data_IF_465596669552
#
_entry.id   IF_465596669552
#
_cell.length_a   1.000
_cell.length_b   1.000
_cell.length_c   1.000
_cell.angle_alpha   90.00
_cell.angle_beta   90.00
_cell.angle_gamma   90.00
#
_symmetry.space_group_name_H-M   'P 1'
#
loop_
_entity.id
_entity.type
_entity.pdbx_description
1 polymer ?
#
# COMPACT_ATOMS: atom_id res chain seq x y z
N UNK A 1 18.41 -19.66 0.91
CA UNK A 1 17.26 -18.99 1.72
C UNK A 1 16.06 -19.82 1.79
N UNK A 2 15.19 -19.54 0.67
CA UNK A 2 14.33 -20.56 0.37
C UNK A 2 14.00 -21.86 1.88
N UNK A 3 14.90 -23.13 1.84
CA UNK A 3 15.17 -24.29 2.42
C UNK A 3 15.17 -23.53 3.67
N UNK A 4 16.27 -22.20 4.43
CA UNK A 4 16.10 -21.68 5.93
C UNK A 4 15.05 -21.54 6.41
N UNK A 5 14.54 -20.86 5.50
CA UNK A 5 12.70 -20.17 5.89
C UNK A 5 11.68 -21.53 5.84
N UNK A 6 11.65 -22.14 5.24
CA UNK A 6 11.25 -23.20 6.03
C UNK A 6 11.59 -24.38 6.85
N UNK A 7 12.62 -24.42 7.63
CA UNK A 7 13.31 -24.86 8.46
C UNK A 7 13.05 -24.39 9.29
N UNK A 8 12.52 -23.11 9.75
CA UNK A 8 12.28 -22.58 10.83
C UNK A 8 11.20 -22.16 11.07
N UNK A 9 10.09 -22.29 10.01
CA UNK A 9 8.85 -22.14 10.19
C UNK A 9 7.75 -23.48 10.92
N UNK A 10 7.37 -22.61 11.86
CA UNK A 10 6.78 -23.47 12.98
C UNK A 10 5.24 -23.87 11.75
N UNK A 11 4.29 -23.34 10.76
CA UNK A 11 4.36 -23.64 9.87
C UNK A 11 3.86 -23.15 8.44
N UNK A 12 3.77 -23.71 7.78
CA UNK A 12 3.54 -23.45 6.05
C UNK A 12 2.48 -23.82 5.20
N UNK A 13 2.18 -23.67 4.28
CA UNK A 13 0.92 -23.69 3.58
C UNK A 13 1.69 -23.56 2.15
N UNK A 14 1.22 -24.96 1.22
CA UNK A 14 2.00 -24.84 0.19
C UNK A 14 0.58 -25.23 -1.19
N UNK A 15 0.24 -24.07 -1.90
CA UNK A 15 -0.91 -23.96 -2.89
C UNK A 15 -0.60 -24.62 -3.95
N UNK A 16 -1.69 -25.73 -3.83
CA UNK A 16 -1.89 -26.36 -5.23
C UNK A 16 -3.08 -26.09 -5.98
N UNK A 17 -2.96 -26.48 -7.44
CA UNK A 17 -4.02 -26.26 -8.43
C UNK A 17 -5.40 -26.28 -7.71
N UNK A 18 -5.93 -27.38 -7.00
CA UNK A 18 -7.22 -27.37 -6.30
C UNK A 18 -7.27 -27.37 -4.80
N UNK A 19 -6.43 -27.58 -4.54
CA UNK A 19 -6.04 -27.80 -2.78
C UNK A 19 -4.76 -27.24 -1.99
N UNK A 20 -5.10 -26.97 -0.74
CA UNK A 20 -3.74 -26.39 0.07
C UNK A 20 -3.42 -27.61 1.06
N UNK A 21 -1.97 -27.87 1.01
CA UNK A 21 -1.13 -28.24 2.30
C UNK A 21 -1.25 -27.72 3.17
N UNK A 22 -1.82 -27.75 4.51
CA UNK A 22 -1.10 -27.18 5.46
C UNK A 22 -0.39 -28.16 6.57
N UNK A 23 1.00 -27.71 6.43
CA UNK A 23 2.45 -28.42 7.04
C UNK A 23 2.68 -27.55 8.67
N UNK A 24 2.07 -27.83 9.53
CA UNK A 24 2.99 -27.36 10.75
C UNK A 24 3.84 -28.76 11.91
N UNK A 25 4.62 -27.84 12.44
CA UNK A 25 5.50 -28.30 13.44
C UNK A 25 5.32 -28.54 14.59
N UNK A 26 5.19 -29.40 15.65
CA UNK A 26 4.66 -29.18 16.60
C UNK A 26 4.99 -30.26 17.92
N UNK A 27 5.88 -29.75 18.98
CA UNK A 27 6.67 -30.43 19.67
C UNK A 27 7.97 -31.78 18.93
N UNK A 28 8.39 -31.61 17.69
CA UNK A 28 9.00 -32.53 16.90
C UNK A 28 8.27 -33.02 15.74
N UNK A 29 7.05 -33.48 15.99
CA UNK A 29 6.45 -34.09 15.09
C UNK A 29 6.30 -33.12 13.69
N UNK A 30 5.87 -33.49 12.55
CA UNK A 30 5.65 -32.93 11.24
C UNK A 30 3.66 -33.38 11.00
N UNK A 31 3.09 -32.78 11.08
CA UNK A 31 1.51 -32.79 10.52
C UNK A 31 1.07 -31.78 9.34
N UNK A 32 0.95 -32.58 8.62
CA UNK A 32 0.51 -32.65 7.17
C UNK A 32 -1.09 -33.00 6.74
N UNK A 33 -1.81 -31.74 6.58
CA UNK A 33 -3.49 -31.46 6.00
C UNK A 33 -3.66 -31.26 4.91
N UNK A 34 -4.21 -31.75 4.09
CA UNK A 34 -4.64 -31.51 2.64
C UNK A 34 -5.93 -30.89 2.78
N UNK A 35 -6.05 -29.53 2.15
CA UNK A 35 -7.44 -29.08 2.47
C UNK A 35 -8.20 -28.50 0.96
N UNK A 36 -9.06 -29.04 0.34
CA UNK A 36 -9.66 -28.72 -0.42
C UNK A 36 -9.88 -26.32 -0.92
N UNK A 37 -9.53 -26.42 -1.95
CA UNK A 37 -9.60 -25.31 -2.25
C UNK A 37 -10.60 -24.16 -1.71
N UNK A 38 -11.44 -24.22 -2.10
CA UNK A 38 -12.82 -23.64 -1.63
C UNK A 38 -12.94 -23.63 -0.28
N UNK A 39 -13.09 -24.83 0.84
CA UNK A 39 -13.02 -25.36 2.18
C UNK A 39 -11.75 -23.90 2.83
N UNK A 40 -10.57 -24.44 2.29
CA UNK A 40 -9.52 -23.10 2.64
C UNK A 40 -10.35 -21.83 2.45
N UNK A 41 -10.66 -21.38 1.16
CA UNK A 41 -11.02 -19.99 0.93
C UNK A 41 -12.13 -19.36 2.22
N UNK A 42 -13.19 -20.46 2.36
CA UNK A 42 -14.55 -20.58 3.05
C UNK A 42 -14.03 -19.96 4.48
N UNK A 43 -12.81 -21.09 5.18
CA UNK A 43 -12.30 -20.42 6.45
C UNK A 43 -11.35 -19.46 6.39
N UNK A 44 -10.89 -19.11 5.44
CA UNK A 44 -10.22 -18.00 5.37
C UNK A 44 -10.92 -16.93 5.56
N UNK A 45 -12.48 -16.71 4.82
CA UNK A 45 -13.24 -15.67 4.56
C UNK A 45 -13.88 -15.73 5.97
N UNK A 46 -14.10 -16.70 6.67
CA UNK A 46 -14.58 -16.41 8.27
C UNK A 46 -13.78 -16.19 9.34
N UNK A 47 -12.82 -16.45 9.09
CA UNK A 47 -11.95 -16.04 10.17
C UNK A 47 -11.43 -14.29 10.47
N UNK A 48 -10.85 -13.97 11.50
CA UNK A 48 -10.15 -12.91 11.63
C UNK A 48 -8.43 -13.21 11.37
N UNK A 49 -7.87 -12.61 10.93
CA UNK A 49 -6.66 -12.65 10.79
C UNK A 49 -5.50 -11.44 10.43
N UNK A 50 -4.54 -11.64 11.27
CA UNK A 50 -3.44 -10.98 10.66
C UNK A 50 -2.17 -11.66 10.00
N UNK A 51 -1.40 -11.07 9.30
CA UNK A 51 -0.47 -11.80 8.39
C UNK A 51 0.25 -11.60 9.38
N UNK A 52 2.01 -11.58 9.66
CA UNK A 52 3.18 -11.55 9.37
C UNK A 52 3.51 -10.44 8.51
N UNK A 53 4.53 -9.85 8.34
CA UNK A 53 4.95 -9.26 7.60
C UNK A 53 6.28 -9.45 6.47
N UNK A 54 6.07 -9.84 5.78
CA UNK A 54 6.84 -9.83 4.64
C UNK A 54 7.07 -8.61 3.80
N UNK A 55 8.04 -8.11 3.58
CA UNK A 55 9.34 -7.64 3.27
C UNK A 55 10.15 -7.90 2.15
N UNK A 56 9.19 -8.41 0.89
CA UNK A 56 10.11 -9.05 0.03
C UNK A 56 10.30 -7.88 -1.06
N UNK A 57 11.33 -7.29 -1.98
CA UNK A 57 10.95 -6.22 -3.04
C UNK A 57 10.37 -6.86 -4.03
N UNK A 58 10.47 -8.37 -4.05
CA UNK A 58 9.30 -8.95 -5.38
C UNK A 58 8.08 -8.88 -4.88
N UNK A 59 7.57 -8.44 -3.47
CA UNK A 59 6.31 -8.77 -3.54
C UNK A 59 5.26 -7.38 -3.36
N UNK A 60 4.12 -6.83 -3.88
CA UNK A 60 3.77 -5.62 -3.84
C UNK A 60 2.85 -5.71 -2.53
N UNK A 61 2.16 -6.98 -2.13
CA UNK A 61 1.67 -6.81 -1.17
C UNK A 61 2.63 -6.89 0.26
N UNK A 62 2.18 -6.37 1.72
CA UNK A 62 3.27 -6.51 2.16
C UNK A 62 2.31 -6.58 4.16
N UNK A 63 1.12 -6.75 3.83
CA UNK A 63 0.47 -6.94 5.00
C UNK A 63 -1.30 -7.13 5.09
N UNK A 64 -2.03 -8.09 5.16
CA UNK A 64 -2.94 -8.26 5.01
C UNK A 64 -3.63 -8.38 6.46
N UNK A 65 -5.02 -7.85 7.01
CA UNK A 65 -5.97 -8.44 7.95
C UNK A 65 -6.95 -8.11 8.26
N UNK A 66 -7.62 -9.12 8.51
CA UNK A 66 -8.99 -9.48 8.65
C UNK A 66 -9.78 -9.46 9.74
N UNK A 67 -10.86 -9.09 9.96
CA UNK A 67 -11.34 -8.12 11.28
C UNK A 67 -12.81 -7.85 11.26
N UNK A 68 -13.49 -9.07 11.60
CA UNK A 68 -15.04 -8.64 11.63
C UNK A 68 -15.50 -8.88 10.36
N UNK A 69 -14.83 -9.82 9.46
CA UNK A 69 -15.29 -10.00 7.80
C UNK A 69 -14.51 -8.66 7.16
N UNK A 70 -13.96 -7.75 7.31
CA UNK A 70 -13.58 -6.49 6.29
C UNK A 70 -11.89 -7.14 6.66
N UNK A 71 -11.50 -6.17 5.50
CA UNK A 71 -10.31 -6.78 5.43
C UNK A 71 -9.43 -5.46 4.77
N UNK A 72 -8.35 -5.56 5.58
CA UNK A 72 -8.02 -4.65 5.25
C UNK A 72 -6.30 -4.77 4.70
N UNK A 73 -5.49 -4.43 3.59
CA UNK A 73 -4.31 -4.51 2.80
C UNK A 73 -3.46 -3.65 2.61
N UNK A 74 -2.03 -3.76 2.71
CA UNK A 74 -0.97 -2.34 2.93
C UNK A 74 -0.44 -3.10 1.81
N UNK A 75 0.09 -2.48 0.86
CA UNK A 75 0.84 -2.61 -0.29
C UNK A 75 1.54 -1.80 -0.82
N UNK A 76 2.81 -2.22 -1.50
CA UNK A 76 3.62 -0.75 -2.00
C UNK A 76 3.72 -0.64 -3.78
N UNK A 77 3.77 0.49 -4.18
CA UNK A 77 4.46 0.92 -5.53
C UNK A 77 5.61 1.32 -5.89
N UNK A 78 6.54 0.90 -6.66
CA UNK A 78 7.81 1.46 -6.73
C UNK A 78 7.36 2.92 -7.45
N UNK A 79 8.39 3.59 -7.30
CA UNK A 79 8.50 5.04 -7.73
C UNK A 79 8.28 5.18 -9.93
N UNK A 80 7.33 5.83 -9.93
CA UNK A 80 7.11 5.71 -11.46
C UNK A 80 6.88 7.17 -12.15
N UNK A 81 6.59 7.53 -13.63
CA UNK A 81 6.01 8.40 -14.05
C UNK A 81 4.62 8.08 -14.59
N UNK A 82 4.02 8.96 -14.04
CA UNK A 82 2.50 9.41 -14.28
C UNK A 82 2.22 10.57 -14.81
N UNK A 83 1.34 10.31 -16.04
CA UNK A 83 0.62 11.50 -16.69
C UNK A 83 -0.68 12.13 -16.15
N UNK A 84 0.01 12.92 -14.64
CA UNK A 84 -1.34 13.76 -14.06
C UNK A 84 -2.19 14.64 -14.48
N UNK A 85 -3.69 14.69 -14.49
CA UNK A 85 -4.87 15.68 -14.86
C UNK A 85 -5.21 16.45 -14.27
N UNK A 86 -5.00 17.90 -15.05
CA UNK A 86 -5.63 18.83 -14.02
C UNK A 86 -6.62 19.82 -15.25
N UNK A 87 -7.82 20.20 -14.58
CA UNK A 87 -8.80 20.83 -15.49
C UNK A 87 -8.10 21.87 -16.71
N UNK A 88 -7.23 22.20 -16.62
CA UNK A 88 -6.60 23.28 -17.82
C UNK A 88 -5.66 22.54 -18.09
N UNK A 89 -4.38 21.90 -18.00
CA UNK A 89 -3.51 21.33 -18.16
C UNK A 89 -3.23 19.93 -17.76
N UNK A 90 -1.91 19.09 -18.27
CA UNK A 90 -1.44 17.91 -17.72
C UNK A 90 -0.11 17.81 -17.86
N UNK A 91 0.75 17.02 -16.63
CA UNK A 91 1.73 16.83 -16.16
C UNK A 91 3.02 15.52 -16.32
N UNK A 92 3.55 15.63 -17.08
CA UNK A 92 4.27 14.17 -16.49
C UNK A 92 5.27 14.39 -15.55
N UNK A 93 5.16 13.38 -14.50
CA UNK A 93 5.83 13.88 -13.35
C UNK A 93 6.18 11.97 -12.48
N UNK A 94 7.32 12.31 -12.32
CA UNK A 94 8.20 11.02 -11.45
C UNK A 94 7.50 11.53 -10.82
N UNK A 95 6.97 10.10 -9.86
CA UNK A 95 6.26 10.23 -8.40
C UNK A 95 7.37 9.08 -7.99
N UNK A 96 7.30 9.62 -6.26
CA UNK A 96 7.93 8.91 -5.46
C UNK A 96 7.22 7.27 -5.15
N UNK A 97 7.87 6.30 -4.60
CA UNK A 97 7.33 5.24 -3.95
C UNK A 97 6.51 4.76 -3.64
N UNK A 98 5.05 4.71 -3.34
CA UNK A 98 3.62 4.40 -2.83
C UNK A 98 3.85 3.21 -2.16
N UNK A 99 3.16 3.89 -0.53
CA UNK A 99 2.64 2.93 0.61
C UNK A 99 1.01 2.84 0.60
N UNK A 100 0.33 1.96 0.34
CA UNK A 100 -1.02 1.93 -0.15
C UNK A 100 -1.65 0.74 0.91
N UNK A 101 -2.45 1.95 1.81
CA UNK A 101 -3.50 1.29 2.68
C UNK A 101 -4.63 0.86 1.75
N UNK A 102 -5.26 0.09 2.26
CA UNK A 102 -7.14 -0.26 1.05
C UNK A 102 -7.78 -0.73 2.34
N UNK A 103 -8.90 -0.12 2.33
CA UNK A 103 -10.14 -0.75 3.32
C UNK A 103 -10.97 -0.44 2.67
N UNK A 104 -11.91 -1.10 2.37
CA UNK A 104 -13.51 -1.30 1.69
C UNK A 104 -13.36 -0.63 0.41
N UNK A 105 -13.85 0.61 0.21
CA UNK A 105 -13.87 1.63 -0.57
C UNK A 105 -13.30 2.77 -0.91
N UNK A 106 -12.29 3.02 0.23
CA UNK A 106 -11.14 3.84 1.06
C UNK A 106 -9.58 3.49 0.38
N UNK A 107 -8.98 4.52 0.26
CA UNK A 107 -7.73 4.53 -0.50
C UNK A 107 -6.75 5.33 1.24
N UNK A 108 -5.21 4.63 1.77
CA UNK A 108 -4.76 5.91 2.11
C UNK A 108 -3.16 5.32 1.39
N UNK A 109 -2.70 6.67 1.22
CA UNK A 109 -1.39 6.84 0.48
C UNK A 109 -0.07 7.67 0.53
N UNK A 110 0.74 6.96 1.06
CA UNK A 110 2.01 7.40 1.65
C UNK A 110 3.65 7.40 1.03
N UNK A 111 4.20 8.58 0.67
CA UNK A 111 5.43 7.89 0.04
C UNK A 111 6.48 7.57 0.85
N UNK A 112 7.27 6.79 0.39
CA UNK A 112 8.51 6.21 0.86
C UNK A 112 9.70 6.60 0.24
N UNK A 113 11.09 6.66 0.92
CA UNK A 113 12.24 6.44 0.03
C UNK A 113 12.86 5.29 0.34
N UNK A 114 13.77 5.12 -0.76
CA UNK A 114 14.67 4.30 -0.65
C UNK A 114 14.07 2.64 -0.75
N UNK A 115 14.99 2.19 -0.55
CA UNK A 115 14.26 0.64 0.13
C UNK A 115 13.32 0.13 1.04
N UNK A 116 12.22 0.05 0.82
CA UNK A 116 11.18 -0.40 1.90
C UNK A 116 11.59 -1.31 3.09
N UNK A 117 10.95 -0.69 4.30
CA UNK A 117 11.32 -1.81 5.37
C UNK A 117 10.73 -1.53 6.84
N UNK A 118 10.30 -2.32 7.92
CA UNK A 118 9.38 -2.23 8.74
C UNK A 118 9.50 -0.46 9.48
N UNK A 119 10.95 -0.20 9.64
CA UNK A 119 11.72 1.12 9.90
C UNK A 119 11.72 2.29 9.19
N UNK A 120 11.20 1.70 8.11
CA UNK A 120 10.93 3.18 6.97
C UNK A 120 9.80 4.34 7.35
N UNK A 121 10.34 5.32 7.64
CA UNK A 121 9.40 6.68 8.13
C UNK A 121 8.65 7.07 6.67
N UNK A 122 7.66 6.96 6.26
CA UNK A 122 6.67 7.50 5.81
C UNK A 122 5.87 9.15 5.36
N UNK A 123 5.86 9.10 4.42
CA UNK A 123 5.99 11.05 3.96
C UNK A 123 4.78 11.23 3.42
N UNK A 124 4.15 12.53 3.27
CA UNK A 124 2.80 12.70 2.94
C UNK A 124 2.97 12.36 1.46
N UNK A 125 2.09 11.85 0.80
CA UNK A 125 2.06 11.19 -0.92
C UNK A 125 2.24 12.82 -1.44
N UNK A 126 2.99 13.61 -2.40
CA UNK A 126 3.14 14.73 -2.93
C UNK A 126 2.23 15.09 -4.48
N UNK A 127 0.74 14.77 -4.02
CA UNK A 127 -0.70 15.36 -4.96
C UNK A 127 -1.68 15.56 -4.16
N UNK A 128 -2.07 16.30 -4.49
CA UNK A 128 -3.28 17.14 -4.60
C UNK A 128 -4.48 15.69 -4.27
N UNK A 129 -5.61 16.32 -3.78
CA UNK A 129 -6.69 15.53 -2.91
C UNK A 129 -6.46 14.04 -2.45
N UNK A 130 -5.12 14.35 -1.46
CA UNK A 130 -5.31 13.24 -0.24
C UNK A 130 -4.74 14.38 0.61
N UNK A 131 -5.71 13.83 2.00
CA UNK A 131 -6.12 15.30 3.05
C UNK A 131 -5.00 14.50 4.21
N UNK A 132 -3.74 14.95 5.04
CA UNK A 132 -3.43 14.94 6.10
C UNK A 132 -3.02 13.42 6.87
N UNK A 133 -3.83 12.74 6.39
CA UNK A 133 -4.06 11.64 7.30
C UNK A 133 -3.91 10.37 5.95
N UNK A 134 -3.59 11.02 4.97
CA UNK A 134 -3.08 9.98 3.64
C UNK A 134 -3.66 9.42 3.12
N UNK A 135 -6.04 9.74 3.33
CA UNK A 135 -6.93 9.62 2.74
C UNK A 135 -6.92 9.75 1.31
N UNK A 136 -7.53 9.56 0.51
CA UNK A 136 -7.69 10.10 -0.89
C UNK A 136 -8.96 10.42 -0.80
N UNK A 137 -9.10 11.41 -1.48
CA UNK A 137 -10.40 12.65 -1.45
C UNK A 137 -10.83 11.69 -2.76
N UNK A 138 -12.14 11.39 -3.15
CA UNK A 138 -12.49 10.71 -4.69
C UNK A 138 -13.29 11.62 -5.45
N UNK A 139 -13.85 12.46 -4.84
CA UNK A 139 -14.82 13.57 -5.30
C UNK A 139 -16.09 12.81 -5.75
N UNK A 140 -15.89 13.18 -7.24
CA UNK A 140 -17.12 12.31 -8.02
C UNK A 140 -16.45 11.27 -9.00
N UNK A 141 -15.42 10.82 -9.08
CA UNK A 141 -14.44 9.73 -9.14
C UNK A 141 -15.51 8.18 -9.40
N UNK A 142 -16.06 7.88 -10.46
CA UNK A 142 -16.69 6.24 -10.16
C UNK A 142 -15.43 5.11 -9.62
N UNK A 143 -15.80 4.68 -8.52
CA UNK A 143 -14.86 3.80 -7.00
C UNK A 143 -15.07 2.74 -8.66
N UNK A 144 -13.81 2.12 -9.11
CA UNK A 144 -13.80 0.75 -9.26
C UNK A 144 -13.42 -0.63 -8.39
N UNK A 145 -14.81 -1.53 -8.33
CA UNK A 145 -14.45 -2.92 -7.84
C UNK A 145 -13.05 -3.23 -7.32
N UNK A 146 -12.69 -2.93 -5.85
CA UNK A 146 -12.33 -3.61 -4.88
C UNK A 146 -10.56 -4.28 -5.19
N UNK A 147 -9.98 -3.89 -6.04
CA UNK A 147 -8.58 -4.00 -6.05
C UNK A 147 -7.98 -2.93 -5.90
N UNK A 148 -6.79 -2.85 -4.92
CA UNK A 148 -6.07 -1.57 -4.59
C UNK A 148 -5.45 -1.17 -6.00
N UNK A 149 -4.73 -1.80 -7.39
CA UNK A 149 -4.23 -1.76 -7.84
C UNK A 149 -5.32 -0.48 -9.05
N UNK A 150 -6.58 -0.96 -9.07
CA UNK A 150 -7.47 -1.04 -9.78
C UNK A 150 -7.93 0.99 -8.77
N UNK A 151 -7.43 0.57 -7.71
CA UNK A 151 -8.09 2.08 -7.27
C UNK A 151 -7.18 2.99 -7.28
N UNK A 152 -5.99 2.22 -7.36
CA UNK A 152 -4.61 3.30 -7.05
C UNK A 152 -4.42 4.24 -8.84
N UNK A 153 -5.01 2.97 -9.79
CA UNK A 153 -4.88 3.70 -11.18
C UNK A 153 -5.93 4.71 -11.44
N UNK A 154 -7.29 4.59 -11.12
CA UNK A 154 -8.10 5.40 -10.84
C UNK A 154 -7.93 6.64 -10.60
N UNK A 155 -7.12 6.56 -9.35
CA UNK A 155 -7.14 7.85 -8.32
C UNK A 155 -6.07 8.52 -9.84
N UNK A 156 -4.63 8.02 -9.98
CA UNK A 156 -3.72 8.32 -10.54
C UNK A 156 -4.02 9.61 -11.88
N UNK A 157 -5.36 8.45 -12.33
CA UNK A 157 -5.57 8.78 -13.73
C UNK A 157 -6.81 9.91 -13.97
N UNK A 158 -7.33 10.16 -12.57
CA UNK A 158 -8.61 11.05 -11.86
C UNK A 158 -7.59 12.92 -12.91
N UNK A 159 -9.02 13.72 -12.62
CA UNK A 159 -8.70 15.35 -12.50
C UNK A 159 -8.91 15.54 -11.41
N UNK A 160 -7.14 16.15 -11.12
CA UNK A 160 -7.05 16.75 -9.93
C UNK A 160 -6.94 17.82 -10.03
N UNK A 161 -7.96 18.62 -8.63
CA UNK A 161 -8.18 19.88 -7.88
C UNK A 161 -7.01 20.24 -7.22
N UNK A 162 -6.85 20.77 -6.64
CA UNK A 162 -6.17 22.13 -5.55
C UNK A 162 -6.90 21.40 -3.99
N UNK A 163 -7.76 20.62 -4.00
CA UNK A 163 -7.89 19.99 -2.82
C UNK A 163 -7.05 19.45 -1.97
N UNK A 164 -6.54 19.98 -0.30
CA UNK A 164 -5.11 19.09 0.20
C UNK A 164 -4.41 19.33 -0.32
N UNK A 165 -3.92 20.53 -1.29
CA UNK A 165 -2.58 20.74 -1.97
C UNK A 165 -1.66 21.38 -0.64
N UNK A 166 -1.71 21.33 0.36
CA UNK A 166 -0.65 22.09 1.14
C UNK A 166 -0.07 20.76 2.21
N UNK A 167 1.20 21.14 3.01
CA UNK A 167 2.00 20.08 3.70
C UNK A 167 2.61 19.04 2.72
N UNK A 168 2.63 19.04 1.34
CA UNK A 168 2.90 18.04 0.94
C UNK A 168 4.86 18.14 0.44
N UNK A 169 5.25 19.17 -0.03
CA UNK A 169 6.07 19.69 -0.58
C UNK A 169 6.80 20.56 0.27
N UNK A 170 8.32 20.26 0.89
CA UNK A 170 9.12 21.29 1.70
C UNK A 170 9.62 22.77 0.35
N UNK A 171 9.77 22.46 -0.45
CA UNK A 171 9.77 23.49 -1.66
C UNK A 171 8.84 24.45 -1.41
N UNK A 172 7.54 24.05 -1.52
CA UNK A 172 6.33 24.18 -1.86
C UNK A 172 5.42 24.39 -0.43
N UNK A 173 4.95 24.32 0.29
CA UNK A 173 4.35 23.68 1.57
C UNK A 173 3.13 24.03 1.59
N UNK A 174 2.38 25.29 0.49
CA UNK A 174 1.45 25.32 0.38
C UNK A 174 0.55 25.00 -0.68
N UNK A 175 1.01 24.70 -1.61
CA UNK A 175 0.55 24.60 -2.84
C UNK A 175 1.91 23.26 -3.27
N UNK A 176 1.42 22.20 -3.32
CA UNK A 176 2.39 21.06 -3.87
C UNK A 176 2.06 20.86 -5.50
N UNK A 177 0.91 21.27 -6.32
CA UNK A 177 0.80 21.71 -7.56
C UNK A 177 2.04 22.29 -8.54
N UNK A 178 2.68 23.39 -7.56
CA UNK A 178 3.85 24.23 -8.02
C UNK A 178 4.72 23.27 -8.16
N UNK A 179 5.17 22.76 -6.94
CA UNK A 179 6.42 21.36 -7.09
C UNK A 179 6.12 20.87 -8.24
N UNK A 180 4.84 20.21 -8.22
CA UNK A 180 4.78 19.00 -9.40
C UNK A 180 5.10 19.73 -10.69
N UNK A 181 5.19 20.88 -10.74
CA UNK A 181 5.79 21.30 -12.31
C UNK A 181 7.06 21.85 -12.40
N UNK A 182 7.20 22.26 -11.49
CA UNK A 182 8.68 22.29 -11.35
C UNK A 182 9.71 20.91 -11.74
N UNK A 183 9.01 20.11 -10.75
CA UNK A 183 9.35 18.27 -11.32
C UNK A 183 9.37 17.96 -12.34
N UNK A 184 7.84 18.42 -12.97
CA UNK A 184 7.41 17.92 -14.62
C UNK A 184 8.71 19.06 -15.86
N UNK A 185 8.73 19.96 -15.52
CA UNK A 185 9.48 21.03 -16.20
C UNK A 185 11.42 20.47 -15.87
N UNK A 186 11.90 19.59 -14.81
CA UNK A 186 13.26 19.37 -14.56
C UNK A 186 13.11 18.13 -15.56
N UNK A 187 14.63 17.80 -15.76
CA UNK A 187 15.38 16.73 -16.14
C UNK A 187 15.63 15.61 -15.52
N UNK A 188 15.21 15.43 -14.68
CA UNK A 188 14.93 14.50 -13.63
C UNK A 188 14.05 13.32 -14.15
N UNK A 189 14.19 11.95 -14.12
CA UNK A 189 13.67 10.51 -14.35
C UNK A 189 13.01 10.52 -12.16
N UNK A 190 12.92 10.68 -11.38
CA UNK A 190 12.67 10.74 -10.32
C UNK A 190 12.63 11.94 -9.46
N UNK A 191 11.16 11.61 -8.34
CA UNK A 191 11.12 12.68 -7.23
C UNK A 191 11.81 13.01 -6.52
N UNK A 192 12.31 14.21 -6.37
CA UNK A 192 13.55 14.73 -5.08
C UNK A 192 13.26 14.07 -4.11
N UNK A 193 13.81 13.81 -3.22
CA UNK A 193 13.33 12.81 -1.76
C UNK A 193 13.47 14.37 -1.25
N UNK A 194 14.47 15.10 -0.47
CA UNK A 194 14.81 15.95 0.14
C UNK A 194 13.02 17.07 0.17
N UNK A 195 12.58 16.82 -0.73
CA UNK A 195 11.16 17.56 -0.77
C UNK A 195 9.89 17.02 -0.22
N UNK A 196 10.03 15.61 0.26
CA UNK A 196 9.29 14.97 1.13
C UNK A 196 8.41 15.31 2.47
N UNK A 197 7.76 15.82 2.72
CA UNK A 197 7.13 16.15 4.19
C UNK A 197 7.38 14.75 4.64
N UNK A 198 7.77 14.69 5.87
CA UNK A 198 7.82 13.18 7.18
C UNK A 198 6.12 13.44 7.75
N UNK A 199 5.95 12.34 7.45
CA UNK A 199 4.19 11.96 8.49
C UNK A 199 4.54 11.88 10.36
N UNK A 200 5.74 11.31 10.44
CA UNK A 200 6.27 10.71 11.80
C UNK A 200 5.83 9.56 11.90
N UNK A 201 5.29 9.15 10.87
CA UNK A 201 4.88 7.58 11.25
C UNK A 201 6.28 6.76 10.19
N UNK A 202 5.85 5.32 10.89
CA UNK A 202 6.93 4.39 10.01
C UNK A 202 6.04 3.33 9.52
N UNK A 203 6.41 2.20 8.48
CA UNK A 203 5.51 1.33 7.77
C UNK A 203 4.72 0.22 9.21
N UNK A 204 5.87 0.08 10.16
CA UNK A 204 5.32 -0.59 11.29
C UNK A 204 4.68 -0.71 11.46
N UNK A 205 4.76 1.35 12.19
CA UNK A 205 3.23 1.95 12.86
C UNK A 205 2.42 1.99 12.44
N UNK A 206 1.85 2.03 11.13
CA UNK A 206 0.41 2.32 9.99
C UNK A 206 0.41 0.79 9.79
N UNK A 207 1.13 0.24 10.53
CA UNK A 207 0.02 -1.36 10.26
C UNK A 207 -0.87 -1.57 11.75
N UNK A 208 -0.27 -1.50 12.81
CA UNK A 208 -0.52 -1.58 13.74
C UNK A 208 -1.48 -0.12 13.94
N UNK A 209 -1.45 1.21 13.58
CA UNK A 209 -2.50 1.74 13.23
C UNK A 209 -4.05 0.97 12.65
N UNK A 210 -4.04 0.71 11.50
CA UNK A 210 -4.80 0.19 10.27
C UNK A 210 -5.57 -0.73 11.16
N UNK A 211 -4.74 -2.20 11.99
CA UNK A 211 -5.40 -2.95 12.80
C UNK A 211 -6.00 -2.12 13.59
N UNK A 212 -6.10 -1.28 14.63
CA UNK A 212 -7.03 -0.54 15.29
C UNK A 212 -7.94 0.74 14.60
N UNK A 213 -7.91 1.62 13.71
CA UNK A 213 -8.65 2.51 13.44
C UNK A 213 -9.53 2.43 12.19
N UNK A 214 -8.82 1.02 11.39
CA UNK A 214 -10.28 0.90 10.44
C UNK A 214 -10.82 -0.32 10.50
N UNK A 215 -11.43 -0.96 12.24
CA UNK A 215 -11.99 -1.54 12.58
C UNK A 215 -13.21 -1.30 13.09
N UNK A 216 -13.64 0.25 13.07
CA UNK A 216 -15.17 0.90 12.77
C UNK A 216 -15.65 1.10 11.88
#
# INVERSE_FOLDING_TARGET
>A
MISQLIEQAQAFLIMQQDSVLFVARESGDTFIKQIDLPSFIRAMSQSDFQSNWYVNPLMKLHHISRKEGRTTTISSIPPSTYLLKFKSFSLGVPLPGAVIVHFQSQLWVYAYKDELSLNSTLYHYPLPNIDDRGKVCWGNVALPRLNPSSMWNAFVTSKFNQDYDNNKSQAHPYNVVSQLKEVSQSLSTVYPEQDLVSTNLTLAALAQTTARYYAF
#
